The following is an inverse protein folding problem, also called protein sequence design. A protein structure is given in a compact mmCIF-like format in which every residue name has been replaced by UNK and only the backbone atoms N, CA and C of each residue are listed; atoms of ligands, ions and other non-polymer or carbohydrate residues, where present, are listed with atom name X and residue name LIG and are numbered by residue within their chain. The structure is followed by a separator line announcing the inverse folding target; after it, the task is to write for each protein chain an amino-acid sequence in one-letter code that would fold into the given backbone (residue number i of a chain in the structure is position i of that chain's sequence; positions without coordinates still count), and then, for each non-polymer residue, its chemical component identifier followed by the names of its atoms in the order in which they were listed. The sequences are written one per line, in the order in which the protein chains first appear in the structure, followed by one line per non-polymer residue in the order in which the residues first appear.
data_IF_440349383577
#
_entry.id   IF_440349383577
#
_cell.length_a   1.000
_cell.length_b   1.000
_cell.length_c   1.000
_cell.angle_alpha   90.00
_cell.angle_beta   90.00
_cell.angle_gamma   90.00
#
_symmetry.space_group_name_H-M   'P 1'
#
loop_
_entity.id
_entity.type
_entity.pdbx_description
1 polymer ?
#
# COMPACT_ATOMS: atom_id res chain seq x y z
N UNK A 1 -15.00 21.29 -3.66
CA UNK A 1 -14.27 20.14 -3.22
C UNK A 1 -13.43 20.82 -2.90
N UNK A 2 -13.20 19.70 -0.96
CA UNK A 2 -12.29 20.00 -0.18
C UNK A 2 -11.51 18.68 -0.72
N UNK A 3 -9.83 19.01 -0.43
CA UNK A 3 -8.72 19.07 -0.93
C UNK A 3 -8.86 17.74 0.17
N UNK A 4 -8.11 16.03 0.01
CA UNK A 4 -7.93 15.12 1.01
C UNK A 4 -6.39 15.13 1.24
N UNK A 5 -6.15 15.12 2.27
CA UNK A 5 -4.80 15.03 2.62
C UNK A 5 -4.23 13.85 4.19
N UNK A 6 -3.23 13.93 4.77
CA UNK A 6 -3.06 13.01 5.92
C UNK A 6 -3.75 13.79 7.02
N UNK A 7 -3.80 15.09 7.15
CA UNK A 7 -4.78 15.82 8.08
C UNK A 7 -5.97 16.17 8.06
N UNK A 8 -6.57 15.58 7.07
CA UNK A 8 -8.16 14.99 6.94
C UNK A 8 -8.83 14.56 8.02
N UNK A 9 -10.04 15.16 8.30
CA UNK A 9 -10.66 14.60 9.17
C UNK A 9 -10.86 12.38 9.01
N UNK A 10 -11.17 11.71 9.51
CA UNK A 10 -10.53 10.36 9.25
C UNK A 10 -9.66 9.66 8.56
N UNK A 11 -8.57 10.41 8.31
CA UNK A 11 -7.51 9.48 7.65
C UNK A 11 -6.50 9.25 8.79
N UNK A 12 -6.43 8.32 8.66
CA UNK A 12 -5.35 7.53 10.16
C UNK A 12 -3.93 8.01 9.69
N UNK A 13 -3.15 8.16 10.82
CA UNK A 13 -1.87 8.86 10.69
C UNK A 13 -1.54 10.11 11.78
N UNK A 14 -0.66 10.79 11.78
CA UNK A 14 0.08 12.27 12.21
C UNK A 14 -0.15 12.81 10.87
N UNK A 15 0.01 14.05 10.69
CA UNK A 15 0.13 15.12 9.59
C UNK A 15 2.15 15.39 9.56
N UNK A 16 2.75 14.54 9.26
CA UNK A 16 4.47 15.46 9.39
C UNK A 16 4.88 15.80 8.29
N UNK A 17 5.42 16.86 8.48
CA UNK A 17 6.60 17.51 7.56
C UNK A 17 7.05 16.54 5.97
N UNK A 18 7.07 15.85 5.24
CA UNK A 18 7.56 15.08 5.05
C UNK A 18 7.10 13.62 4.10
N UNK A 19 6.23 13.06 4.86
CA UNK A 19 5.67 11.51 4.87
C UNK A 19 5.28 11.64 3.09
N UNK A 20 4.83 12.39 2.51
CA UNK A 20 4.64 12.46 1.17
C UNK A 20 3.32 11.42 1.15
N UNK A 21 1.99 11.65 1.69
CA UNK A 21 1.06 11.45 1.25
C UNK A 21 0.26 11.86 -0.09
N UNK A 22 0.16 11.02 -0.73
CA UNK A 22 -0.70 10.93 -2.30
C UNK A 22 0.87 10.54 -3.04
N UNK A 23 2.27 10.35 -2.24
CA UNK A 23 2.91 9.56 -3.92
C UNK A 23 2.84 8.75 -4.70
N UNK A 24 2.22 8.00 -4.53
CA UNK A 24 1.34 6.93 -5.48
C UNK A 24 -0.02 7.18 -5.12
N UNK A 25 -1.12 6.72 -5.78
CA UNK A 25 -2.14 6.64 -5.71
C UNK A 25 -3.14 5.71 -6.81
N UNK A 26 -4.05 4.89 -6.14
CA UNK A 26 -4.50 3.69 -7.20
C UNK A 26 -6.22 3.18 -7.10
N UNK A 27 -6.99 3.17 -7.84
CA UNK A 27 -8.10 3.11 -7.86
C UNK A 27 -8.62 1.77 -8.00
N UNK A 28 -9.70 1.17 -7.11
CA UNK A 28 -10.22 -0.65 -7.74
C UNK A 28 -11.24 -1.24 -6.38
N UNK A 29 -12.27 -1.88 -7.10
CA UNK A 29 -13.06 -2.26 -6.10
C UNK A 29 -13.33 -3.78 -5.31
N UNK A 30 -12.50 -3.58 -4.10
CA UNK A 30 -12.20 -4.38 -3.33
C UNK A 30 -13.13 -5.32 -2.69
N UNK A 31 -14.17 -4.58 -2.28
CA UNK A 31 -15.29 -5.22 -2.26
C UNK A 31 -16.20 -5.69 -2.78
N UNK A 32 -16.43 -5.31 -3.88
CA UNK A 32 -17.32 -5.62 -5.25
C UNK A 32 -18.39 -4.76 -5.22
N UNK A 33 -18.57 -3.64 -4.79
CA UNK A 33 -19.87 -3.19 -4.11
C UNK A 33 -20.01 -2.55 -5.40
N UNK A 34 -19.14 -1.92 -6.67
CA UNK A 34 -19.33 -1.13 -8.29
C UNK A 34 -19.05 0.28 -7.84
N UNK A 35 -18.01 0.08 -6.86
CA UNK A 35 -17.70 1.59 -6.05
C UNK A 35 -15.94 1.19 -5.79
N UNK A 36 -15.28 1.67 -6.69
CA UNK A 36 -13.65 1.51 -6.07
C UNK A 36 -13.50 2.37 -5.27
N UNK A 37 -12.78 1.47 -4.23
CA UNK A 37 -12.00 2.28 -3.25
C UNK A 37 -10.36 3.17 -3.66
N UNK A 38 -9.92 4.42 -2.84
CA UNK A 38 -8.66 4.94 -3.29
C UNK A 38 -7.73 4.15 -1.84
N UNK A 39 -6.41 4.07 -3.12
CA UNK A 39 -5.33 3.38 -2.28
C UNK A 39 -4.12 4.50 -2.46
N UNK A 40 -3.75 5.02 -1.34
CA UNK A 40 -2.83 6.17 -1.30
C UNK A 40 -1.16 5.99 -0.98
N UNK A 41 -0.27 5.94 -1.02
CA UNK A 41 1.41 5.74 -0.70
C UNK A 41 1.48 6.19 0.04
N UNK A 42 2.30 6.54 1.35
CA UNK A 42 2.54 7.47 2.27
C UNK A 42 4.21 7.34 2.20
N UNK A 43 4.78 7.27 1.42
CA UNK A 43 5.84 6.52 1.18
C UNK A 43 7.28 6.79 2.07
N UNK A 44 7.15 8.31 2.96
CA UNK A 44 8.35 8.61 3.55
C UNK A 44 7.35 8.54 5.23
N UNK A 45 6.51 8.08 5.62
CA UNK A 45 5.84 7.96 6.99
C UNK A 45 6.68 6.88 7.88
N UNK A 46 6.68 8.28 9.16
CA UNK A 46 7.49 7.06 10.45
C UNK A 46 6.50 5.89 11.01
N UNK A 47 6.66 5.04 11.22
CA UNK A 47 5.84 4.02 12.22
C UNK A 47 6.63 3.54 13.31
N UNK A 48 5.78 3.60 14.28
CA UNK A 48 6.62 3.19 15.50
C UNK A 48 8.37 3.81 15.67
N UNK A 49 8.06 5.06 15.22
CA UNK A 49 9.57 5.76 15.72
C UNK A 49 10.69 5.52 14.46
N UNK A 50 10.46 4.42 13.51
CA UNK A 50 11.21 4.02 12.38
C UNK A 50 10.89 4.68 11.76
N UNK A 51 12.37 5.44 11.09
CA UNK A 51 12.17 6.55 10.10
C UNK A 51 11.78 5.96 8.65
N UNK A 52 11.25 6.79 7.75
CA UNK A 52 10.82 6.27 6.52
C UNK A 52 10.08 5.05 6.24
N UNK A 53 9.79 4.02 7.11
CA UNK A 53 9.27 3.11 6.87
C UNK A 53 8.46 2.70 5.58
N UNK A 54 7.85 4.06 5.66
CA UNK A 54 6.33 4.08 4.64
C UNK A 54 5.28 3.05 4.98
N UNK A 55 4.15 4.04 4.51
CA UNK A 55 2.95 3.64 4.39
C UNK A 55 1.51 3.38 3.31
N UNK A 56 0.66 3.14 3.83
CA UNK A 56 -0.50 3.43 2.70
C UNK A 56 -1.62 3.32 3.58
N UNK A 57 -2.77 4.49 2.61
CA UNK A 57 -3.99 4.64 4.16
C UNK A 57 -4.84 4.01 1.79
N UNK A 58 -5.83 3.33 2.79
CA UNK A 58 -7.05 2.94 1.95
C UNK A 58 -8.32 3.24 2.47
N UNK A 59 -8.93 4.12 1.15
CA UNK A 59 -10.11 4.70 1.58
C UNK A 59 -11.58 4.24 0.84
N UNK A 60 -12.46 4.49 1.61
CA UNK A 60 -13.89 3.61 1.22
C UNK A 60 -14.00 4.04 -0.08
N UNK A 61 -14.43 3.39 -1.47
CA UNK A 61 -15.63 4.04 -2.31
C UNK A 61 -17.20 3.95 -1.86
N UNK A 62 -17.59 4.19 -3.10
CA UNK A 62 -19.62 4.64 -2.31
C UNK A 62 -19.97 5.62 -3.63
N UNK A 63 -21.23 5.41 -3.58
CA UNK A 63 -21.71 6.43 -4.92
C UNK A 63 -21.78 7.68 -4.47
N UNK A 64 -21.32 8.16 -3.69
CA UNK A 64 -21.07 9.77 -3.39
C UNK A 64 -19.27 9.67 -3.50
N UNK A 65 -18.52 9.32 -4.06
CA UNK A 65 -17.41 8.90 -3.99
C UNK A 65 -16.60 8.71 -2.97
N UNK A 66 -15.25 8.76 -2.76
CA UNK A 66 -14.01 8.44 -1.90
C UNK A 66 -14.94 8.68 -0.37
N UNK A 67 -14.21 8.42 0.67
CA UNK A 67 -14.75 8.54 2.14
C UNK A 67 -13.33 8.36 3.03
N UNK A 68 -13.33 9.24 3.66
CA UNK A 68 -12.33 8.92 4.84
C UNK A 68 -12.53 8.69 5.69
N UNK A 69 -13.67 8.55 6.17
CA UNK A 69 -14.63 7.51 7.11
C UNK A 69 -14.08 5.79 7.33
N UNK A 70 -13.51 5.71 7.85
CA UNK A 70 -13.32 4.18 8.72
C UNK A 70 -12.05 3.96 6.97
N UNK A 71 -11.18 4.79 6.80
CA UNK A 71 -10.00 4.45 6.21
C UNK A 71 -9.04 3.57 7.09
N UNK A 72 -8.13 2.77 6.75
CA UNK A 72 -7.11 1.67 6.50
C UNK A 72 -5.80 2.17 6.32
N UNK A 73 -4.63 2.16 7.50
CA UNK A 73 -3.60 2.66 7.20
C UNK A 73 -3.18 0.96 7.29
N UNK A 74 -2.10 0.55 6.09
CA UNK A 74 -1.22 -0.50 5.55
C UNK A 74 0.49 -0.92 5.83
N UNK A 75 1.09 -0.57 7.12
CA UNK A 75 2.57 -0.56 6.63
C UNK A 75 2.94 -2.64 6.56
N UNK A 76 4.22 -2.18 6.58
CA UNK A 76 5.17 -4.07 7.26
C UNK A 76 4.67 -4.07 8.53
N UNK A 77 4.78 -3.52 9.55
CA UNK A 77 4.36 -3.20 10.56
C UNK A 77 2.90 -4.11 10.95
N UNK A 78 2.44 -3.81 10.19
CA UNK A 78 0.70 -4.31 10.42
C UNK A 78 0.75 -6.03 9.88
N UNK A 79 -0.02 -6.77 11.18
CA UNK A 79 -0.10 -8.18 11.13
C UNK A 79 -0.84 -8.46 9.79
N UNK A 80 0.28 -9.79 9.20
CA UNK A 80 -0.07 -10.18 8.27
C UNK A 80 0.85 -9.79 7.00
N UNK A 81 1.28 -8.42 7.22
CA UNK A 81 1.88 -7.94 6.07
C UNK A 81 3.49 -8.70 6.09
N UNK A 82 4.08 -9.46 4.92
CA UNK A 82 5.44 -9.89 4.88
C UNK A 82 6.67 -9.04 4.79
N UNK A 83 7.69 -9.17 5.64
CA UNK A 83 8.90 -8.37 5.74
C UNK A 83 8.68 -8.16 7.41
N UNK A 84 9.71 -6.78 7.67
CA UNK A 84 9.91 -6.08 8.82
C UNK A 84 9.87 -4.80 8.66
N UNK A 85 9.04 -3.97 9.29
CA UNK A 85 9.62 -2.45 8.93
C UNK A 85 10.85 -2.33 9.56
N UNK A 86 11.84 -1.73 8.53
CA UNK A 86 13.15 -1.45 8.72
C UNK A 86 13.18 0.30 8.45
N UNK A 87 14.02 0.74 8.80
CA UNK A 87 14.49 2.16 8.16
C UNK A 87 14.38 1.98 6.59
N UNK A 88 13.51 3.27 6.18
CA UNK A 88 14.25 3.38 4.78
C UNK A 88 13.26 2.70 3.42
N UNK A 89 12.40 1.38 4.48
CA UNK A 89 11.75 0.57 3.19
C UNK A 89 10.81 1.20 2.29
N UNK A 90 10.01 2.42 2.25
CA UNK A 90 10.04 3.16 1.47
C UNK A 90 7.90 2.29 1.02
N UNK A 91 7.51 1.80 1.78
CA UNK A 91 6.21 0.71 1.81
C UNK A 91 5.36 1.75 1.40
N UNK A 92 4.54 1.17 0.10
CA UNK A 92 4.04 2.20 -0.43
C UNK A 92 4.27 3.53 -1.17
N UNK A 93 5.77 3.07 -1.81
CA UNK A 93 6.15 3.54 -2.76
C UNK A 93 5.49 3.77 -3.89
N UNK A 94 4.89 2.50 -4.45
CA UNK A 94 3.89 2.11 -5.26
C UNK A 94 2.90 1.50 -4.95
N UNK A 95 1.36 1.65 -5.44
CA UNK A 95 0.29 0.97 -4.96
C UNK A 95 -0.60 0.76 -6.35
N UNK A 96 -1.08 -0.39 -6.36
CA UNK A 96 -1.87 -1.13 -7.21
C UNK A 96 -3.11 -1.88 -7.02
N UNK A 97 -4.76 -1.07 -7.33
CA UNK A 97 -5.92 -1.57 -6.94
C UNK A 97 -6.19 -2.39 -8.43
N UNK A 98 -5.79 -3.68 -8.19
CA UNK A 98 -6.33 -4.71 -10.13
C UNK A 98 -6.95 -5.98 -9.41
N UNK A 99 -7.66 -6.33 -9.83
CA UNK A 99 -8.44 -7.83 -10.33
C UNK A 99 -6.71 -8.76 -10.26
N UNK A 100 -6.02 -9.39 -10.37
CA UNK A 100 -5.31 -10.14 -10.75
C UNK A 100 -5.87 -11.43 -9.99
N UNK A 101 -6.68 -11.72 -9.19
CA UNK A 101 -7.34 -13.39 -9.55
C UNK A 101 -8.07 -13.91 -10.36
N UNK A 102 -8.93 -12.81 -10.62
CA UNK A 102 -10.04 -12.55 -11.86
C UNK A 102 -11.40 -12.56 -11.19
N UNK A 103 -11.52 -13.01 -10.02
CA UNK A 103 -12.67 -13.03 -9.23
C UNK A 103 -13.72 -11.91 -9.17
N UNK A 104 -13.61 -10.81 -10.30
CA UNK A 104 -14.16 -9.70 -10.38
C UNK A 104 -14.07 -8.46 -8.86
N UNK A 105 -13.07 -8.65 -8.46
CA UNK A 105 -12.61 -8.00 -7.42
C UNK A 105 -11.42 -7.40 -7.36
N UNK A 106 -10.59 -6.22 -6.64
CA UNK A 106 -9.68 -5.62 -7.04
C UNK A 106 -8.75 -6.10 -5.36
N UNK A 107 -7.57 -7.10 -5.94
CA UNK A 107 -6.37 -7.20 -5.04
C UNK A 107 -5.61 -5.87 -4.84
N UNK A 108 -4.72 -6.21 -3.78
CA UNK A 108 -3.94 -4.57 -3.35
C UNK A 108 -2.48 -5.36 -3.39
N UNK A 109 -2.07 -4.54 -4.35
CA UNK A 109 -0.05 -4.58 -4.85
C UNK A 109 0.55 -3.63 -4.36
N UNK A 110 1.38 -3.46 -3.25
CA UNK A 110 2.32 -2.51 -2.84
C UNK A 110 3.26 -2.70 -2.70
N UNK A 111 4.72 -1.70 -3.21
CA UNK A 111 5.61 -1.70 -3.50
C UNK A 111 7.14 -1.67 -2.24
N UNK A 112 7.84 -2.09 -1.72
CA UNK A 112 8.80 -1.09 -0.43
C UNK A 112 10.33 -0.86 -1.21
N UNK A 113 10.10 0.09 -2.16
CA UNK A 113 10.98 0.16 -3.50
C UNK A 113 12.56 0.21 -2.26
N UNK A 114 12.59 -0.13 -1.32
CA UNK A 114 13.77 -0.13 -0.77
C UNK A 114 14.35 -1.11 0.37
N UNK A 115 13.38 -1.90 0.63
CA UNK A 115 13.23 -2.61 1.57
C UNK A 115 14.89 -3.73 0.99
N UNK A 116 15.69 -4.20 2.07
CA UNK A 116 16.61 -4.62 2.26
C UNK A 116 18.20 -4.00 1.93
N UNK A 117 17.95 -2.60 2.02
CA UNK A 117 18.80 -1.36 1.94
C UNK A 117 18.84 -1.60 0.10
N UNK A 118 17.60 -1.14 -0.28
CA UNK A 118 17.58 -0.47 -1.76
C UNK A 118 17.45 -2.54 -3.13
N UNK A 119 17.30 -3.26 -2.77
CA UNK A 119 16.89 -4.34 -3.34
C UNK A 119 15.64 -4.58 -3.65
N UNK A 120 14.52 -3.80 -2.77
CA UNK A 120 12.87 -3.30 -2.94
C UNK A 120 12.31 -5.09 -3.32
N UNK A 121 10.90 -4.77 -2.73
CA UNK A 121 10.10 -5.96 -2.41
C UNK A 121 8.64 -5.56 -3.23
N UNK A 122 7.73 -6.32 -3.37
CA UNK A 122 6.68 -6.02 -4.05
C UNK A 122 5.46 -7.37 -3.03
N UNK A 123 4.74 -7.04 -2.21
CA UNK A 123 3.70 -7.43 -1.28
C UNK A 123 2.36 -7.24 -1.97
N UNK A 124 2.02 -8.52 -2.50
CA UNK A 124 0.17 -8.21 -2.82
C UNK A 124 -0.22 -9.30 -2.27
N UNK A 125 -1.39 -8.65 -2.01
CA UNK A 125 -2.55 -8.70 -0.64
C UNK A 125 -3.67 -9.20 -1.24
N UNK A 126 -4.77 -10.31 -0.93
CA UNK A 126 -5.79 -10.75 -1.84
C UNK A 126 -7.14 -10.00 -1.30
N UNK A 127 -8.04 -9.82 -1.72
CA UNK A 127 -9.39 -9.43 -1.44
C UNK A 127 -10.03 -10.94 -1.29
N UNK A 128 -10.78 -10.48 0.17
CA UNK A 128 -11.99 -11.80 0.08
C UNK A 128 -13.61 -10.64 -0.08
N UNK A 129 -13.41 -10.25 -0.64
CA UNK A 129 -14.71 -9.16 -0.99
C UNK A 129 -15.32 -8.45 0.10
N UNK A 130 -14.90 -8.37 1.61
CA UNK A 130 -14.69 -7.49 2.53
C UNK A 130 -13.68 -6.81 2.99
N UNK A 131 -12.78 -7.07 2.31
CA UNK A 131 -11.79 -6.08 2.22
C UNK A 131 -10.43 -6.48 2.20
N UNK A 132 -9.27 -6.44 2.18
CA UNK A 132 -7.76 -7.04 2.02
C UNK A 132 -7.65 -7.53 3.22
N UNK A 133 -7.35 -9.43 2.67
CA UNK A 133 -6.64 -9.81 3.86
C UNK A 133 -5.01 -10.20 3.73
N UNK A 134 -4.49 -10.01 4.69
CA UNK A 134 -2.89 -10.30 4.46
C UNK A 134 -2.96 -11.62 4.92
N UNK A 135 -4.27 -12.45 5.19
CA UNK A 135 -3.56 -14.06 5.13
C UNK A 135 -3.86 -14.24 3.60
N UNK A 136 -3.11 -14.64 3.27
CA UNK A 136 -2.29 -15.28 1.73
C UNK A 136 -1.60 -14.35 1.00
N UNK A 137 -1.00 -13.43 1.80
CA UNK A 137 0.29 -12.33 1.27
C UNK A 137 1.14 -13.45 0.75
N UNK A 138 1.88 -12.22 -0.66
CA UNK A 138 2.71 -13.27 -1.35
C UNK A 138 3.52 -11.87 -1.22
N UNK A 139 4.71 -11.99 -0.71
CA UNK A 139 5.96 -10.94 -0.39
C UNK A 139 6.75 -11.67 -1.66
N UNK A 140 7.04 -10.71 -2.93
CA UNK A 140 8.22 -11.11 -3.96
C UNK A 140 9.60 -10.15 -3.52
N UNK A 141 10.33 -10.86 -3.72
CA UNK A 141 11.48 -10.00 -4.04
C UNK A 141 12.41 -11.06 -5.39
N UNK A 142 13.50 -9.81 -5.73
CA UNK A 142 14.59 -10.89 -6.64
C UNK A 142 14.35 -12.55 -6.82
N UNK A 143 14.63 -12.87 -5.17
CA UNK A 143 15.30 -13.91 -5.09
C UNK A 143 13.95 -14.93 -5.00
N UNK A 144 12.70 -14.79 -5.00
CA UNK A 144 11.98 -15.37 -5.71
C UNK A 144 11.43 -15.57 -6.97
N UNK A 145 12.45 -14.81 -7.24
CA UNK A 145 12.78 -15.07 -9.12
C UNK A 145 13.65 -16.05 -9.63
N UNK A 146 14.72 -16.24 -8.62
CA UNK A 146 16.28 -17.26 -8.54
C UNK A 146 16.99 -15.89 -9.65
N UNK A 147 16.90 -14.50 -8.66
CA UNK A 147 17.46 -13.23 -8.74
C UNK A 147 17.92 -13.12 -7.55
N UNK A 148 19.97 -12.60 -7.83
CA UNK A 148 20.19 -12.18 -6.30
C UNK A 148 19.85 -11.21 -6.12
N UNK A 149 19.59 -10.77 -4.80
CA UNK A 149 19.28 -9.29 -4.27
C UNK A 149 20.32 -8.46 -3.81
N UNK A 150 20.42 -7.90 -4.84
CA UNK A 150 21.33 -6.70 -5.02
C UNK A 150 20.49 -5.44 -5.46
N UNK A 151 21.44 -4.14 -5.02
CA UNK A 151 20.67 -2.89 -5.35
C UNK A 151 19.57 -2.78 -6.39
N UNK A 152 18.51 -2.04 -6.64
CA UNK A 152 17.53 -2.58 -7.94
C UNK A 152 16.35 -2.07 -7.78
N UNK A 153 15.88 -2.08 -6.60
CA UNK A 153 14.78 -1.24 -6.34
C UNK A 153 13.16 -2.13 -7.28
N UNK A 154 13.80 -3.51 -6.47
CA UNK A 154 12.53 -4.46 -7.39
C UNK A 154 11.18 -3.78 -7.27
N UNK A 155 10.37 -3.89 -8.31
CA UNK A 155 9.02 -3.28 -7.75
C UNK A 155 8.59 -2.10 -8.08
N UNK A 156 9.23 -1.44 -8.75
CA UNK A 156 9.81 0.43 -8.94
C UNK A 156 8.27 1.21 -9.04
N UNK A 157 7.92 0.19 -10.11
CA UNK A 157 6.69 1.15 -11.11
C UNK A 157 5.51 -0.59 -10.68
N UNK A 158 4.41 -0.30 -10.98
CA UNK A 158 3.33 -1.17 -10.82
C UNK A 158 2.35 -0.75 -11.98
N UNK A 159 1.84 -1.43 -12.90
CA UNK A 159 1.52 -1.11 -14.29
C UNK A 159 0.59 -2.09 -14.20
N UNK A 160 -0.94 -1.50 -14.68
CA UNK A 160 -1.71 -3.08 -14.50
C UNK A 160 -3.24 -1.97 -15.40
#
# INVERSE_FOLDING_TARGET
MAELTQDSPGVPGADEAGDGFGSAVSIGDIDGDGYGELAVGVIFEDIDGIEDTGSTVLLKGSAAGVSPTGARTLSQASSGVPGTAEAMDYFGSDVLLKDVTGDGKADYTVSATFEGEGVGAVTAMLSDGTGISPDGDRGFGPTAFDRPATYGAFGANLIG
#
